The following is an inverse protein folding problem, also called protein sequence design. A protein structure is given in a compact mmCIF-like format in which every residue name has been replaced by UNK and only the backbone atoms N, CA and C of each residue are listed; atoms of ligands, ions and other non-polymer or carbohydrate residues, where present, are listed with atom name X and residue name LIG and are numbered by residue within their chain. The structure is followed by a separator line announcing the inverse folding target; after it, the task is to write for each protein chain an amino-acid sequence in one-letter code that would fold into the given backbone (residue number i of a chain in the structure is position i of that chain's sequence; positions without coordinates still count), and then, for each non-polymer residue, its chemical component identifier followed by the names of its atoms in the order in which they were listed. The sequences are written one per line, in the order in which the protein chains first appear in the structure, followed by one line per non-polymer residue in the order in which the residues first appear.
data_IF_515978838397
#
_entry.id   IF_515978838397
#
_cell.length_a   1.000
_cell.length_b   1.000
_cell.length_c   1.000
_cell.angle_alpha   90.00
_cell.angle_beta   90.00
_cell.angle_gamma   90.00
#
_symmetry.space_group_name_H-M   'P 1'
#
loop_
_entity.id
_entity.type
_entity.pdbx_description
1 polymer ?
#
# COMPACT_ATOMS: atom_id res chain seq x y z
N UNK A 1 5.50 22.90 5.14
CA UNK A 1 6.20 22.72 6.19
C UNK A 1 5.45 21.43 7.00
N UNK A 2 6.30 20.48 7.71
CA UNK A 2 5.45 19.15 8.69
C UNK A 2 5.17 19.86 9.64
N UNK A 3 3.98 19.17 9.99
CA UNK A 3 3.33 19.88 11.33
C UNK A 3 3.03 18.32 12.12
N UNK A 4 3.15 18.39 13.55
CA UNK A 4 3.07 17.42 14.38
C UNK A 4 1.49 17.84 14.56
N UNK A 5 0.58 16.15 14.04
CA UNK A 5 -0.65 16.23 14.73
C UNK A 5 -0.75 16.18 15.64
N UNK A 6 -0.32 14.56 16.01
CA UNK A 6 -1.24 13.68 17.71
C UNK A 6 -0.16 12.43 17.23
N UNK A 7 0.30 12.33 19.03
CA UNK A 7 0.85 10.98 19.35
C UNK A 7 -0.29 10.40 19.59
N UNK A 8 -0.42 8.86 19.50
CA UNK A 8 -1.13 7.73 19.72
C UNK A 8 -0.13 6.69 20.18
N UNK A 9 -0.85 5.34 20.72
CA UNK A 9 0.12 4.17 20.80
C UNK A 9 -0.63 3.22 20.23
N UNK A 10 -0.14 2.95 19.34
CA UNK A 10 -1.06 1.37 18.47
C UNK A 10 -1.24 0.12 19.16
N UNK A 11 -2.59 -0.43 19.51
CA UNK A 11 -2.36 -1.87 19.91
C UNK A 11 -2.23 -2.98 19.50
N UNK A 12 -0.41 -2.82 19.49
CA UNK A 12 -0.03 -3.84 19.64
C UNK A 12 1.00 -4.20 20.32
N UNK A 13 1.58 -5.83 20.57
CA UNK A 13 2.33 -6.24 21.34
C UNK A 13 3.97 -6.43 21.69
N UNK A 14 4.16 -6.13 20.03
CA UNK A 14 5.43 -6.29 19.88
C UNK A 14 6.16 -5.29 19.10
N UNK A 15 7.31 -5.14 19.46
CA UNK A 15 7.86 -4.26 18.59
C UNK A 15 7.27 -3.82 16.79
N UNK A 16 7.66 -2.50 16.56
CA UNK A 16 6.92 -2.56 15.44
C UNK A 16 8.44 -2.43 13.94
N UNK A 17 8.38 -3.50 13.76
CA UNK A 17 9.79 -3.26 12.70
C UNK A 17 9.15 -3.99 11.05
N UNK A 18 9.93 -3.31 9.92
CA UNK A 18 9.42 -3.68 8.82
C UNK A 18 7.96 -4.40 8.18
N UNK A 19 7.24 -2.73 8.42
CA UNK A 19 5.87 -2.38 8.69
C UNK A 19 5.34 -2.76 7.26
N UNK A 20 4.46 -2.97 6.57
CA UNK A 20 3.83 -2.28 5.72
C UNK A 20 2.76 -1.80 5.77
N UNK A 21 2.65 -0.29 5.03
CA UNK A 21 1.86 0.88 5.92
C UNK A 21 1.20 1.34 4.37
N UNK A 22 0.31 1.25 4.07
CA UNK A 22 -0.80 1.57 3.74
C UNK A 22 -2.13 2.57 3.70
N UNK A 23 -2.16 3.91 2.94
CA UNK A 23 -3.26 4.93 2.74
C UNK A 23 -4.29 4.36 2.22
N UNK A 24 -5.17 4.27 2.39
CA UNK A 24 -6.09 3.84 1.45
C UNK A 24 -7.35 5.30 1.30
N UNK A 25 -6.61 5.76 0.56
CA UNK A 25 -6.86 6.83 0.10
C UNK A 25 -8.00 6.80 -1.03
N UNK A 26 -9.31 7.16 -0.71
CA UNK A 26 -10.34 7.46 -1.64
C UNK A 26 -9.65 7.96 -2.45
N UNK A 27 -9.62 7.28 -4.20
CA UNK A 27 -8.72 7.91 -5.20
C UNK A 27 -9.00 8.97 -5.43
N UNK A 28 -8.32 10.16 -5.67
CA UNK A 28 -8.37 11.81 -6.24
C UNK A 28 -9.11 12.20 -6.55
N UNK A 29 -10.89 11.81 -7.09
CA UNK A 29 -11.81 12.00 -7.88
C UNK A 29 -12.87 12.02 -6.41
N UNK A 30 -13.01 11.22 -5.55
CA UNK A 30 -13.18 11.81 -4.43
C UNK A 30 -12.59 13.43 -3.29
N UNK A 31 -11.38 13.56 -3.97
CA UNK A 31 -11.48 15.00 -3.49
C UNK A 31 -11.23 16.34 -4.80
N UNK A 32 -12.09 16.02 -5.76
CA UNK A 32 -12.91 16.76 -6.29
C UNK A 32 -14.15 17.66 -5.61
N UNK A 33 -14.59 15.83 -5.63
CA UNK A 33 -16.26 16.12 -4.94
C UNK A 33 -16.10 16.55 -3.77
N UNK A 34 -15.25 16.63 -2.88
CA UNK A 34 -15.23 17.29 -1.26
C UNK A 34 -15.00 18.82 -1.70
N UNK A 35 -14.47 19.19 -2.47
CA UNK A 35 -14.53 20.54 -2.58
C UNK A 35 -15.96 21.55 -2.64
N UNK A 36 -17.19 20.45 -3.13
CA UNK A 36 -18.77 21.14 -3.73
C UNK A 36 -19.66 20.94 -2.29
N UNK A 37 -19.07 19.66 -1.56
CA UNK A 37 -19.63 19.89 0.04
C UNK A 37 -18.92 19.82 0.94
N UNK A 38 -18.36 20.78 2.07
CA UNK A 38 -17.64 21.08 3.27
C UNK A 38 -17.94 20.62 4.31
N UNK A 39 -18.92 19.56 4.61
CA UNK A 39 -19.36 19.00 5.24
C UNK A 39 -19.21 17.43 5.59
N UNK A 40 -18.98 16.37 4.86
CA UNK A 40 -18.44 15.33 4.95
C UNK A 40 -16.89 14.74 5.12
N UNK A 41 -16.49 14.76 6.26
CA UNK A 41 -15.45 13.60 6.20
C UNK A 41 -13.78 13.76 5.85
N UNK A 42 -13.39 14.08 6.75
CA UNK A 42 -11.37 14.09 6.75
C UNK A 42 -11.14 12.84 7.42
N UNK A 43 -11.78 11.45 7.42
CA UNK A 43 -11.60 10.48 8.13
C UNK A 43 -10.59 9.50 6.99
N UNK A 44 -9.50 9.37 7.24
CA UNK A 44 -8.15 8.74 6.60
C UNK A 44 -8.66 6.73 7.00
N UNK A 45 -8.50 6.13 6.23
CA UNK A 45 -8.32 4.85 6.76
C UNK A 45 -7.21 4.71 6.12
N UNK A 46 -6.05 3.92 7.00
CA UNK A 46 -4.91 3.69 6.49
C UNK A 46 -4.72 1.58 7.42
N UNK A 47 -3.90 1.18 6.43
CA UNK A 47 -3.30 -0.39 6.88
C UNK A 47 -2.19 -0.61 7.32
N UNK A 48 -1.73 -1.21 8.75
CA UNK A 48 -0.69 -1.42 8.89
C UNK A 48 -0.95 -3.16 9.12
N UNK A 49 0.18 -3.76 8.28
CA UNK A 49 0.59 -4.69 8.77
C UNK A 49 2.05 -4.83 9.54
N UNK A 50 2.29 -5.55 10.44
CA UNK A 50 3.36 -5.94 10.93
C UNK A 50 3.76 -7.18 11.88
N UNK A 51 4.56 -8.10 11.56
CA UNK A 51 4.59 -9.52 12.18
C UNK A 51 3.22 -9.80 11.87
N UNK A 52 2.63 -10.61 13.47
CA UNK A 52 1.53 -10.97 13.50
C UNK A 52 0.33 -9.49 13.50
N UNK A 53 0.22 -8.38 13.71
CA UNK A 53 -0.33 -7.46 13.85
C UNK A 53 -0.82 -7.41 12.62
N UNK A 54 -2.00 -6.65 12.49
CA UNK A 54 -3.14 -6.13 11.61
C UNK A 54 -3.98 -5.34 12.16
N UNK A 55 -3.50 -3.60 11.51
CA UNK A 55 -4.77 -2.75 11.97
C UNK A 55 -5.17 -2.38 11.02
N UNK A 56 -6.54 -1.95 10.84
CA UNK A 56 -7.19 -0.52 10.13
C UNK A 56 -6.79 0.12 11.17
N UNK A 57 -6.05 1.53 10.82
CA UNK A 57 -6.24 2.65 11.39
C UNK A 57 -6.99 4.21 10.79
N UNK A 58 -8.24 4.18 11.45
CA UNK A 58 -8.88 4.94 11.23
C UNK A 58 -8.88 6.63 11.91
N UNK A 59 -8.37 7.78 11.00
CA UNK A 59 -7.43 9.19 11.80
C UNK A 59 -8.87 10.06 11.34
N UNK A 60 -9.83 10.46 12.54
CA UNK A 60 -10.32 11.92 12.01
C UNK A 60 -9.55 13.24 12.47
N UNK A 61 -9.55 14.13 11.18
CA UNK A 61 -8.72 14.81 11.60
C UNK A 61 -9.27 16.32 12.17
N UNK A 62 -11.11 16.03 11.95
CA UNK A 62 -11.82 17.35 12.91
C UNK A 62 -11.31 17.18 14.08
N UNK A 63 -11.29 16.06 14.68
CA UNK A 63 -11.08 16.07 16.10
C UNK A 63 -9.87 15.18 16.83
N UNK A 64 -9.09 14.77 15.99
CA UNK A 64 -7.85 14.84 15.91
C UNK A 64 -7.84 13.22 16.57
N UNK A 65 -8.98 12.51 16.17
CA UNK A 65 -9.31 10.84 17.10
C UNK A 65 -8.31 9.95 15.82
N UNK A 66 -8.09 9.05 16.38
CA UNK A 66 -7.44 7.78 16.16
C UNK A 66 -8.11 6.70 16.42
N UNK A 67 -9.11 5.44 15.59
CA UNK A 67 -9.40 4.41 15.91
C UNK A 67 -8.58 3.76 15.48
N UNK A 68 -8.79 2.15 16.66
CA UNK A 68 -8.20 0.91 15.71
C UNK A 68 -8.35 -0.21 15.72
N UNK A 69 -8.62 -0.62 14.58
CA UNK A 69 -9.33 -2.29 14.56
C UNK A 69 -8.92 -2.57 14.12
N UNK A 70 -8.00 -4.34 15.08
CA UNK A 70 -7.39 -5.80 14.61
C UNK A 70 -8.57 -6.18 13.90
N UNK A 71 -8.16 -6.04 12.19
CA UNK A 71 -8.13 -7.04 11.51
C UNK A 71 -8.32 -8.68 11.70
N UNK A 72 -8.99 -9.35 11.28
CA UNK A 72 -8.85 -10.66 11.63
C UNK A 72 -7.76 -11.50 10.89
N UNK A 73 -7.50 -12.66 11.51
CA UNK A 73 -5.98 -13.20 11.18
C UNK A 73 -6.59 -14.23 10.03
N UNK A 74 -6.29 -14.07 8.80
CA UNK A 74 -6.10 -15.32 8.04
C UNK A 74 -4.99 -16.32 8.54
N UNK A 75 -5.56 -17.83 8.43
CA UNK A 75 -4.90 -18.74 9.28
C UNK A 75 -3.69 -19.38 7.75
N UNK A 76 -3.84 -18.50 6.71
CA UNK A 76 -2.74 -19.25 5.85
C UNK A 76 -1.81 -18.30 5.65
N UNK A 77 -2.16 -16.74 6.57
CA UNK A 77 -0.74 -16.20 6.17
C UNK A 77 -0.30 -16.30 6.86
N UNK A 78 1.33 -16.39 6.58
CA UNK A 78 2.49 -16.49 7.05
C UNK A 78 3.38 -15.05 7.58
N UNK A 79 3.84 -14.89 8.77
CA UNK A 79 4.34 -13.87 8.80
C UNK A 79 5.58 -13.10 7.71
N UNK A 80 5.44 -11.94 7.51
CA UNK A 80 6.59 -11.47 6.47
C UNK A 80 7.23 -10.37 7.15
N UNK A 81 8.61 -10.70 7.13
CA UNK A 81 9.65 -9.72 7.50
C UNK A 81 10.42 -9.30 6.21
N UNK A 82 11.01 -8.36 6.33
CA UNK A 82 11.87 -7.61 5.28
C UNK A 82 11.04 -7.82 4.27
N UNK A 83 10.17 -8.09 3.56
CA UNK A 83 9.00 -8.01 2.32
C UNK A 83 9.41 -6.37 1.77
N UNK A 84 9.54 -6.70 0.33
CA UNK A 84 9.25 -5.57 -0.76
C UNK A 84 7.43 -5.06 -0.79
N UNK A 85 7.42 -4.18 -0.54
CA UNK A 85 5.49 -4.15 -1.11
C UNK A 85 5.24 -3.29 -1.96
N UNK A 86 4.11 -3.33 -2.60
CA UNK A 86 3.01 -2.02 -3.51
C UNK A 86 1.37 -1.88 -2.90
N UNK A 87 0.77 -1.21 -3.35
CA UNK A 87 -0.46 -0.93 -2.77
C UNK A 87 -1.00 -0.46 -4.66
N UNK A 88 -1.35 -1.44 -5.21
CA UNK A 88 -2.31 -0.77 -6.60
C UNK A 88 -3.89 -2.05 -6.66
N UNK A 89 -5.31 -0.75 -7.03
CA UNK A 89 -6.33 -1.29 -7.12
C UNK A 89 -6.97 -2.11 -5.97
N UNK A 90 -6.25 -1.47 -4.62
CA UNK A 90 -7.22 -2.21 -3.67
C UNK A 90 -6.53 -3.28 -3.03
N UNK A 91 -5.65 -3.13 -4.02
CA UNK A 91 -4.63 -4.94 -3.48
C UNK A 91 -3.07 -4.29 -3.00
N UNK A 92 -2.87 -5.10 -1.69
CA UNK A 92 -1.30 -5.03 -1.28
C UNK A 92 -0.72 -6.29 -2.30
N UNK A 93 0.50 -6.06 -2.82
CA UNK A 93 0.94 -6.84 -3.45
C UNK A 93 2.78 -6.90 -2.43
N UNK A 94 3.26 -8.28 -2.01
CA UNK A 94 4.02 -8.58 -1.08
C UNK A 94 5.41 -8.99 -1.73
N UNK A 95 6.43 -8.54 -1.99
CA UNK A 95 7.45 -9.80 -2.78
C UNK A 95 8.52 -10.03 -1.72
N UNK A 96 9.11 -11.27 -1.87
CA UNK A 96 10.27 -12.07 -1.05
C UNK A 96 9.60 -12.13 0.45
N UNK A 97 11.03 -11.73 1.26
CA UNK A 97 11.39 -11.28 2.89
C UNK A 97 11.82 -12.68 3.75
N UNK A 98 11.26 -12.49 4.75
CA UNK A 98 11.75 -12.86 5.53
C UNK A 98 11.13 -14.23 6.63
N UNK A 99 11.08 -15.43 6.18
CA UNK A 99 10.39 -16.27 7.07
C UNK A 99 10.57 -16.78 8.62
N UNK A 100 9.55 -17.17 9.45
CA UNK A 100 9.49 -17.73 10.72
C UNK A 100 10.90 -18.81 11.04
N UNK A 101 11.71 -19.43 10.17
CA UNK A 101 12.21 -20.41 9.50
C UNK A 101 13.49 -19.96 10.22
N UNK A 102 13.72 -18.58 9.51
CA UNK A 102 14.82 -17.76 9.00
C UNK A 102 15.52 -17.80 7.48
N UNK A 103 14.01 -18.40 6.79
CA UNK A 103 14.66 -18.49 5.47
C UNK A 103 14.09 -17.54 4.55
N UNK A 104 15.18 -16.98 3.73
CA UNK A 104 14.69 -15.76 2.81
C UNK A 104 13.78 -16.52 1.46
N UNK A 105 12.72 -15.29 1.68
CA UNK A 105 11.70 -15.93 0.73
C UNK A 105 11.69 -16.00 -0.88
N UNK A 106 11.27 -16.21 -1.68
CA UNK A 106 11.39 -15.94 -3.04
C UNK A 106 9.58 -15.95 -3.62
N UNK A 107 9.07 -16.15 -2.73
CA UNK A 107 7.45 -15.96 -2.76
C UNK A 107 6.89 -14.61 -2.60
N UNK A 108 5.61 -14.64 -3.78
CA UNK A 108 4.81 -13.53 -3.93
C UNK A 108 3.34 -13.84 -3.44
N UNK A 109 3.21 -12.63 -2.36
CA UNK A 109 1.79 -12.89 -1.65
C UNK A 109 1.11 -11.47 -2.16
N UNK A 110 -0.26 -11.42 -2.07
CA UNK A 110 -1.31 -10.63 -2.30
C UNK A 110 -2.19 -10.90 -1.03
N UNK A 111 -2.64 -9.48 -1.01
CA UNK A 111 -3.70 -9.52 -0.22
C UNK A 111 -5.01 -7.93 -0.79
N UNK A 112 -6.20 -9.26 -1.18
CA UNK A 112 -7.04 -8.24 -1.36
C UNK A 112 -7.70 -7.42 -0.12
N UNK A 113 -8.06 -6.30 -0.31
CA UNK A 113 -8.46 -5.09 0.68
C UNK A 113 -10.20 -5.51 1.18
N UNK A 114 -10.66 -5.36 -0.25
CA UNK A 114 -12.06 -6.01 -0.47
C UNK A 114 -12.61 -7.28 0.01
N UNK A 115 -11.93 -7.97 -0.49
CA UNK A 115 -12.51 -9.13 0.38
C UNK A 115 -11.60 -9.69 1.29
N UNK A 116 -11.29 -9.11 1.88
CA UNK A 116 -10.05 -9.38 2.78
C UNK A 116 -9.30 -10.58 2.93
N UNK A 117 -8.96 -10.83 1.71
CA UNK A 117 -8.49 -12.55 1.27
C UNK A 117 -6.99 -12.36 1.71
N UNK A 118 -6.48 -13.32 1.54
CA UNK A 118 -4.78 -13.32 1.68
C UNK A 118 -4.70 -14.82 0.49
N UNK A 119 -3.62 -14.16 -0.53
CA UNK A 119 -3.37 -15.09 -1.29
C UNK A 119 -1.83 -15.48 -1.17
N UNK A 120 -1.31 -16.85 -1.83
CA UNK A 120 0.05 -16.91 -2.06
C UNK A 120 0.48 -17.16 -3.37
N UNK A 121 1.01 -16.46 -4.44
CA UNK A 121 0.89 -17.21 -5.96
C UNK A 121 2.10 -18.29 -6.01
N UNK A 122 1.62 -19.38 -7.16
CA UNK A 122 2.76 -20.48 -7.27
C UNK A 122 3.96 -20.23 -7.94
N UNK A 123 4.06 -18.87 -8.43
CA UNK A 123 5.06 -18.34 -9.61
C UNK A 123 5.73 -17.53 -8.58
N UNK A 124 6.88 -17.65 -8.59
CA UNK A 124 7.78 -17.01 -7.12
C UNK A 124 8.89 -16.63 -8.06
N UNK A 125 9.48 -15.45 -7.05
CA UNK A 125 10.45 -14.76 -7.73
C UNK A 125 11.68 -15.64 -7.93
N UNK A 126 12.78 -15.09 -9.29
CA UNK A 126 13.69 -15.39 -9.80
C UNK A 126 14.59 -16.32 -8.97
N UNK A 127 14.45 -15.32 -7.47
CA UNK A 127 15.69 -15.17 -6.50
C UNK A 127 15.06 -15.00 -5.43
N UNK A 128 15.71 -15.57 -4.19
CA UNK A 128 15.30 -15.06 -2.54
C UNK A 128 15.58 -13.91 -2.29
N UNK A 129 14.91 -13.19 -2.10
CA UNK A 129 15.14 -11.61 -1.62
C UNK A 129 14.37 -10.96 -0.41
N UNK A 130 15.29 -10.33 0.31
CA UNK A 130 14.54 -9.73 1.26
C UNK A 130 14.89 -8.04 1.44
N UNK A 131 14.78 -7.32 2.33
CA UNK A 131 15.48 -5.71 2.57
C UNK A 131 15.71 -5.00 1.61
N UNK A 132 14.43 -5.57 0.22
CA UNK A 132 14.14 -4.92 -1.30
C UNK A 132 13.49 -3.84 -1.08
N UNK A 133 13.17 -3.24 -2.25
CA UNK A 133 12.17 -2.13 -2.60
C UNK A 133 11.37 -2.48 -3.55
N UNK A 134 10.04 -2.09 -3.35
CA UNK A 134 9.04 -1.93 -4.39
C UNK A 134 8.88 -1.04 -4.87
N UNK A 135 8.45 -0.34 -6.58
CA UNK A 135 7.88 0.41 -6.64
C UNK A 135 6.94 0.39 -7.85
N UNK A 136 6.23 1.08 -8.05
CA UNK A 136 5.25 1.24 -9.24
C UNK A 136 5.95 2.14 -10.26
N UNK A 137 5.70 1.47 -11.50
CA UNK A 137 5.98 2.70 -12.94
C UNK A 137 4.70 3.54 -12.78
N UNK A 138 5.11 4.68 -13.52
CA UNK A 138 4.29 6.10 -13.54
C UNK A 138 2.53 5.53 -14.16
N UNK A 139 2.86 4.37 -14.91
CA UNK A 139 1.51 3.97 -15.74
C UNK A 139 0.98 3.15 -14.80
N UNK A 140 1.45 2.63 -13.67
CA UNK A 140 1.14 1.49 -12.80
C UNK A 140 0.50 0.52 -13.57
N UNK A 141 1.82 0.12 -15.23
CA UNK A 141 1.35 -1.04 -15.66
C UNK A 141 2.64 -2.18 -15.29
N UNK A 142 3.69 -1.73 -14.44
CA UNK A 142 4.91 -2.67 -13.96
C UNK A 142 5.39 -2.10 -12.48
N UNK A 143 5.55 -3.52 -11.88
CA UNK A 143 6.08 -3.43 -10.79
C UNK A 143 7.74 -3.31 -10.78
N UNK A 144 8.22 -2.65 -9.87
CA UNK A 144 10.21 -2.89 -10.18
C UNK A 144 10.01 -3.16 -9.09
N UNK A 145 11.50 -4.00 -8.82
CA UNK A 145 11.61 -4.45 -7.54
C UNK A 145 12.86 -4.48 -7.57
N UNK A 146 14.08 -3.00 -6.41
CA UNK A 146 15.13 -3.21 -6.85
C UNK A 146 15.67 -3.58 -5.35
N UNK A 147 17.26 -3.73 -5.72
CA UNK A 147 18.06 -4.23 -4.21
C UNK A 147 17.56 -5.57 -3.82
N UNK A 148 17.87 -5.58 -2.53
CA UNK A 148 18.06 -6.70 -1.78
C UNK A 148 19.01 -7.63 -1.49
N UNK A 149 18.83 -8.57 -0.46
CA UNK A 149 19.83 -8.88 0.17
C UNK A 149 19.50 -10.82 0.19
N UNK A 150 20.10 -11.60 -0.30
CA UNK A 150 19.67 -13.30 -0.73
C UNK A 150 19.98 -13.61 0.77
N UNK A 151 20.06 -15.05 0.70
CA UNK A 151 20.20 -15.99 1.88
C UNK A 151 21.59 -15.95 2.01
N UNK A 152 22.78 -16.04 1.06
CA UNK A 152 23.99 -15.40 1.59
C UNK A 152 24.43 -14.24 2.64
N UNK A 153 23.46 -13.55 2.71
CA UNK A 153 23.98 -12.20 3.38
C UNK A 153 24.59 -11.28 2.76
N UNK A 154 24.78 -11.75 0.83
CA UNK A 154 24.74 -10.79 0.02
C UNK A 154 23.82 -9.53 -0.74
N UNK A 155 24.72 -8.69 -0.61
CA UNK A 155 23.86 -7.51 -0.92
C UNK A 155 23.60 -7.44 -2.56
N UNK A 156 22.25 -7.34 -3.10
CA UNK A 156 22.18 -7.63 -4.56
C UNK A 156 21.94 -6.40 -5.08
N UNK A 157 22.56 -6.61 -6.02
CA UNK A 157 22.09 -5.04 -7.64
C UNK A 157 21.31 -5.40 -7.75
N UNK A 158 20.13 -6.09 -7.85
CA UNK A 158 19.05 -6.99 -8.27
C UNK A 158 17.90 -5.76 -8.64
N UNK A 159 17.48 -5.64 -9.88
CA UNK A 159 16.74 -5.18 -10.91
C UNK A 159 15.67 -6.02 -11.43
N UNK A 160 14.48 -6.11 -10.74
CA UNK A 160 13.40 -6.73 -11.54
C UNK A 160 12.37 -6.20 -12.11
N UNK A 161 11.68 -6.30 -13.15
CA UNK A 161 10.11 -5.57 -13.89
C UNK A 161 9.29 -6.95 -13.84
N UNK A 162 7.70 -6.72 -13.07
CA UNK A 162 7.03 -7.44 -13.62
C UNK A 162 5.59 -6.78 -14.06
N UNK A 163 5.31 -7.26 -15.15
CA UNK A 163 3.69 -6.65 -15.12
C UNK A 163 2.66 -6.93 -14.17
N UNK A 164 2.02 -5.56 -14.02
CA UNK A 164 1.50 -5.82 -13.04
C UNK A 164 -0.61 -6.87 -13.31
N UNK A 165 -0.99 -7.03 -14.32
CA UNK A 165 -1.52 -7.64 -14.69
C UNK A 165 -1.10 -9.31 -14.32
N UNK A 166 0.00 -9.59 -14.38
CA UNK A 166 -0.12 -11.27 -14.18
C UNK A 166 -0.25 -10.86 -12.21
N UNK A 167 -0.34 -10.81 -11.47
CA UNK A 167 -0.81 -10.64 -10.07
C UNK A 167 -2.17 -10.33 -9.94
N UNK A 168 -2.88 -9.48 -10.97
CA UNK A 168 -4.39 -8.51 -10.44
C UNK A 168 -5.29 -9.90 -11.37
N UNK A 169 -6.83 -10.14 -10.92
CA UNK A 169 -7.69 -10.25 -11.36
C UNK A 169 -7.86 -9.58 -12.41
N UNK A 170 -9.04 -9.49 -13.46
CA UNK A 170 -9.90 -8.99 -14.26
C UNK A 170 -10.54 -8.02 -13.58
N UNK A 171 -11.18 -8.42 -12.84
CA UNK A 171 -11.94 -7.12 -11.56
C UNK A 171 -11.23 -6.38 -10.92
N UNK A 172 -10.05 -6.77 -10.10
CA UNK A 172 -9.35 -6.09 -9.76
C UNK A 172 -8.81 -5.02 -10.89
N UNK A 173 -8.38 -5.57 -12.10
CA UNK A 173 -7.96 -4.31 -13.18
C UNK A 173 -9.31 -3.42 -13.91
N UNK A 174 -10.07 -3.72 -13.60
CA UNK A 174 -10.98 -2.84 -14.47
C UNK A 174 -11.61 -1.71 -14.19
N UNK A 175 -10.93 -1.71 -12.56
CA UNK A 175 -11.29 -0.65 -11.19
C UNK A 175 -9.94 0.86 -12.42
N UNK A 176 -8.91 0.34 -13.39
CA UNK A 176 -8.16 1.59 -13.56
C UNK A 176 -8.33 2.10 -14.95
N UNK A 177 -9.04 0.91 -15.79
CA UNK A 177 -9.48 1.64 -17.36
C UNK A 177 -10.95 2.31 -17.35
N UNK A 178 -11.90 2.04 -16.28
CA UNK A 178 -13.22 3.06 -15.77
C UNK A 178 -12.28 4.27 -15.05
N UNK A 179 -11.08 4.45 -14.60
CA UNK A 179 -10.83 5.85 -14.35
C UNK A 179 -9.97 6.55 -15.73
N UNK A 180 -9.29 5.71 -16.48
CA UNK A 180 -8.94 6.60 -17.98
C UNK A 180 -9.82 7.43 -19.23
N UNK A 181 -10.49 6.29 -19.43
CA UNK A 181 -11.90 6.86 -19.72
C UNK A 181 -12.78 7.91 -19.27
N UNK A 182 -13.00 7.97 -18.18
CA UNK A 182 -13.54 9.52 -17.15
C UNK A 182 -12.50 10.41 -17.80
N UNK A 183 -10.56 10.26 -17.46
CA UNK A 183 -10.44 11.41 -17.47
C UNK A 183 -10.29 12.19 -18.94
N UNK A 184 -10.41 11.00 -20.19
CA UNK A 184 -10.59 11.48 -21.57
C UNK A 184 -12.10 12.66 -21.47
N UNK A 185 -13.37 12.03 -20.91
CA UNK A 185 -14.37 12.57 -21.21
C UNK A 185 -13.97 14.29 -20.51
N UNK A 186 -13.43 14.27 -19.23
CA UNK A 186 -13.44 15.41 -18.54
C UNK A 186 -12.20 16.45 -19.28
N UNK A 187 -11.35 15.69 -20.18
CA UNK A 187 -10.52 16.79 -20.98
C UNK A 187 -11.71 17.53 -22.07
N UNK A 188 -12.25 17.42 -22.46
CA UNK A 188 -13.06 17.69 -23.38
C UNK A 188 -13.85 18.67 -22.96
N UNK A 189 -14.18 18.56 -21.44
CA UNK A 189 -15.08 19.95 -21.25
C UNK A 189 -14.46 21.07 -20.47
N UNK A 190 -13.49 20.73 -19.85
CA UNK A 190 -12.32 21.56 -19.38
C UNK A 190 -11.22 22.46 -20.39
N UNK A 191 -11.82 23.00 -21.33
CA UNK A 191 -11.06 24.53 -21.25
C UNK A 191 -12.14 25.52 -21.23
N UNK A 192 -11.39 25.87 -19.66
CA UNK A 192 -11.80 27.50 -18.93
C UNK A 192 -11.24 27.51 -17.99
N UNK A 193 -9.80 28.35 -17.78
CA UNK A 193 -9.28 28.81 -16.28
C UNK A 193 -8.72 27.73 -15.57
N UNK A 194 -7.75 27.64 -15.60
CA UNK A 194 -6.91 26.65 -14.29
C UNK A 194 -6.37 27.32 -13.60
N UNK A 195 -6.94 28.00 -12.35
CA UNK A 195 -6.06 28.61 -10.84
C UNK A 195 -5.38 27.58 -10.10
N UNK A 196 -4.02 28.13 -9.95
CA UNK A 196 -3.19 27.04 -9.54
C UNK A 196 -3.63 26.38 -8.16
N UNK A 197 -4.18 25.19 -7.92
CA UNK A 197 -4.27 24.64 -6.99
C UNK A 197 -3.07 23.36 -5.99
N UNK A 198 -2.83 24.26 -4.97
CA UNK A 198 -1.66 23.75 -3.99
C UNK A 198 -2.62 22.13 -4.17
N UNK A 199 -1.70 21.48 -4.19
CA UNK A 199 -2.11 19.78 -3.83
C UNK A 199 -1.51 19.91 -2.52
N UNK A 200 -1.85 19.35 -1.37
CA UNK A 200 -1.09 19.02 -0.12
C UNK A 200 -0.90 17.36 0.15
N UNK A 201 -0.15 17.07 -0.14
CA UNK A 201 0.26 15.88 -0.02
C UNK A 201 0.41 15.19 1.72
N UNK A 202 -0.46 14.49 2.16
CA UNK A 202 -0.39 14.05 3.61
C UNK A 202 0.83 12.84 4.09
N UNK A 203 1.85 12.91 4.03
CA UNK A 203 2.93 12.09 4.38
C UNK A 203 2.79 11.35 6.05
N UNK A 204 1.72 10.43 6.73
CA UNK A 204 1.84 10.76 7.88
C UNK A 204 3.34 9.11 7.94
N UNK A 205 4.44 9.69 9.02
CA UNK A 205 5.30 9.29 9.36
C UNK A 205 5.26 8.67 10.70
N UNK A 206 5.11 7.37 11.09
CA UNK A 206 4.83 6.77 11.99
C UNK A 206 6.79 6.46 12.71
N UNK A 207 6.96 7.26 13.70
CA UNK A 207 8.88 7.09 14.63
C UNK A 207 8.06 6.64 15.38
N UNK A 208 8.46 5.12 15.39
CA UNK A 208 8.51 4.09 16.15
C UNK A 208 9.74 4.10 17.40
N UNK A 209 9.61 4.36 18.69
CA UNK A 209 10.43 4.55 19.25
C UNK A 209 10.47 3.19 20.44
#
# INVERSE_FOLDING_TARGET
TFQFIKHDTLPTNNSICYNCFVSKSENGQVQEMMKINQKYKQNYQMLLFCNKTRLLIEYNENNNTFQFQKLPVCHDMKPLFKCAYVYINNVILFFGGWNINNVVSKSVHKYSIQEKKWMTFQKPLPSPLRDCVAILSEDNTYVHIIGGVNDGYKSMSTHMKTEVREWLSEEEMKKEEEKDSDSEMNKIVKKKDVKNVNVEIFFVLFVFD
#
